data_IF_381324415767
#
_entry.id   IF_381324415767
#
_cell.length_a   1.000
_cell.length_b   1.000
_cell.length_c   1.000
_cell.angle_alpha   90.00
_cell.angle_beta   90.00
_cell.angle_gamma   90.00
#
_symmetry.space_group_name_H-M   'P 1'
#
loop_
_entity.id
_entity.type
_entity.pdbx_description
1 polymer ?
#
# COMPACT_ATOMS: atom_id res chain seq x y z
N UNK A 1 25.42 -12.95 -33.34
CA UNK A 1 26.42 -11.57 -33.79
C UNK A 1 27.04 -10.52 -33.38
N UNK A 2 28.01 -11.47 -32.86
CA UNK A 2 29.13 -10.10 -32.12
C UNK A 2 29.34 -8.94 -32.74
N UNK A 3 29.08 -7.59 -32.74
CA UNK A 3 29.60 -6.72 -33.68
C UNK A 3 30.42 -5.92 -32.80
N UNK A 4 31.83 -5.20 -33.23
CA UNK A 4 32.92 -4.92 -32.85
C UNK A 4 32.98 -3.24 -32.95
N UNK A 5 32.28 -2.75 -33.36
CA UNK A 5 31.80 -1.82 -33.84
C UNK A 5 30.21 -1.17 -34.71
N UNK A 6 29.78 -0.57 -33.56
CA UNK A 6 28.63 -0.07 -33.19
C UNK A 6 27.99 1.08 -34.18
N UNK A 7 28.78 2.07 -34.59
CA UNK A 7 28.64 3.22 -35.64
C UNK A 7 28.17 2.79 -36.86
N UNK A 8 29.35 1.86 -37.42
CA UNK A 8 29.06 1.44 -38.66
C UNK A 8 27.89 0.70 -38.99
N UNK A 9 27.74 -0.24 -38.21
CA UNK A 9 26.14 -1.16 -38.08
C UNK A 9 25.29 -0.74 -38.08
N UNK A 10 25.22 0.23 -37.29
CA UNK A 10 23.77 1.26 -37.28
C UNK A 10 23.80 1.82 -38.55
N UNK A 11 24.74 2.57 -39.28
CA UNK A 11 24.52 3.48 -40.30
C UNK A 11 24.31 2.24 -41.59
N UNK A 12 24.63 1.07 -41.69
CA UNK A 12 24.25 0.21 -42.22
C UNK A 12 22.52 -0.42 -42.59
N UNK A 13 22.44 -0.83 -40.89
CA UNK A 13 21.13 -0.89 -41.07
C UNK A 13 19.96 0.13 -41.20
N UNK A 14 20.28 1.54 -40.61
CA UNK A 14 19.66 2.69 -41.77
C UNK A 14 19.32 2.75 -42.93
N UNK A 15 20.65 2.28 -43.65
CA UNK A 15 20.60 2.32 -44.92
C UNK A 15 20.24 1.15 -45.70
N UNK A 16 19.48 -0.02 -45.00
CA UNK A 16 19.18 -0.89 -45.76
C UNK A 16 17.32 -0.98 -45.15
N UNK A 17 17.42 0.18 -44.58
CA UNK A 17 15.74 -0.20 -43.55
C UNK A 17 15.04 1.14 -44.20
N UNK A 18 15.77 2.27 -44.10
CA UNK A 18 15.03 3.75 -44.65
C UNK A 18 13.65 3.66 -45.60
N UNK A 19 13.59 2.79 -46.61
CA UNK A 19 13.06 2.75 -47.63
C UNK A 19 11.71 1.27 -47.40
N UNK A 20 11.41 0.41 -46.46
CA UNK A 20 10.94 -0.19 -46.45
C UNK A 20 9.90 -0.05 -45.17
N UNK A 21 8.91 -0.23 -45.04
CA UNK A 21 8.03 -0.60 -44.10
C UNK A 21 8.39 -2.01 -43.92
N UNK A 22 8.58 -1.60 -42.04
CA UNK A 22 8.90 -2.87 -41.34
C UNK A 22 8.25 -2.82 -40.12
N UNK A 23 7.91 -4.34 -39.53
CA UNK A 23 7.64 -4.59 -38.20
C UNK A 23 9.15 -5.50 -37.41
N UNK A 24 9.34 -4.74 -36.32
CA UNK A 24 10.36 -4.98 -35.54
C UNK A 24 9.94 -5.34 -33.97
N UNK A 25 10.33 -6.44 -33.34
CA UNK A 25 9.94 -6.75 -32.06
C UNK A 25 10.72 -6.86 -31.14
N UNK A 26 11.16 -6.22 -30.28
CA UNK A 26 12.20 -6.24 -29.14
C UNK A 26 11.20 -6.70 -27.78
N UNK A 27 12.04 -8.09 -27.91
CA UNK A 27 11.93 -8.68 -26.86
C UNK A 27 12.45 -8.53 -25.11
N UNK A 28 11.57 -8.50 -24.47
CA UNK A 28 12.63 -8.59 -22.81
C UNK A 28 13.81 -6.87 -22.80
N UNK A 29 13.47 -5.38 -23.10
CA UNK A 29 14.29 -4.83 -23.07
C UNK A 29 14.44 -4.55 -21.85
N UNK A 30 15.61 -4.18 -20.96
CA UNK A 30 15.89 -4.08 -20.40
C UNK A 30 16.53 -2.32 -19.22
N UNK A 31 17.32 -1.68 -20.56
CA UNK A 31 17.86 -0.20 -20.30
C UNK A 31 17.07 0.40 -22.09
N UNK A 32 17.09 1.39 -21.14
CA UNK A 32 17.16 2.62 -22.48
C UNK A 32 18.14 2.94 -23.79
N UNK A 33 19.47 2.39 -22.93
CA UNK A 33 20.75 2.36 -23.89
C UNK A 33 20.08 1.55 -25.01
N UNK A 34 19.99 0.25 -24.70
CA UNK A 34 19.12 -1.17 -26.08
C UNK A 34 18.55 -0.56 -26.78
N UNK A 35 17.09 0.73 -26.51
CA UNK A 35 16.27 0.79 -27.17
C UNK A 35 16.79 2.16 -28.22
N UNK A 36 17.87 2.91 -27.60
CA UNK A 36 18.65 3.69 -28.69
C UNK A 36 19.47 3.29 -29.15
N UNK A 37 20.19 2.12 -29.51
CA UNK A 37 21.28 1.51 -29.96
C UNK A 37 20.48 0.63 -31.42
N UNK A 38 19.37 0.58 -30.89
CA UNK A 38 18.04 -0.72 -31.79
C UNK A 38 17.60 -0.16 -32.53
N UNK A 39 16.69 1.11 -32.50
CA UNK A 39 15.80 1.26 -33.09
C UNK A 39 15.54 2.91 -33.32
N UNK A 40 16.96 3.73 -32.17
CA UNK A 40 17.30 5.23 -32.83
C UNK A 40 16.40 6.29 -32.77
N UNK A 41 15.95 7.22 -33.73
CA UNK A 41 14.77 7.90 -33.80
C UNK A 41 13.65 7.53 -34.98
N UNK A 42 12.64 7.95 -34.91
CA UNK A 42 11.68 7.60 -35.78
C UNK A 42 11.46 7.83 -37.42
N UNK A 43 13.10 8.61 -37.61
CA UNK A 43 13.44 8.81 -38.91
C UNK A 43 14.02 7.64 -39.58
N UNK A 44 13.91 6.84 -38.47
CA UNK A 44 14.97 5.59 -39.23
C UNK A 44 14.41 4.37 -40.31
N UNK A 45 12.96 4.49 -40.37
CA UNK A 45 12.18 3.93 -41.41
C UNK A 45 10.40 4.59 -41.70
N UNK A 46 10.33 3.70 -42.64
CA UNK A 46 9.06 4.31 -43.57
C UNK A 46 7.99 4.32 -43.10
N UNK A 47 7.57 5.47 -43.25
CA UNK A 47 5.74 5.77 -42.81
C UNK A 47 5.29 4.25 -43.05
N UNK A 48 4.31 3.89 -41.44
CA UNK A 48 3.74 2.93 -40.97
C UNK A 48 4.76 1.54 -40.87
N UNK A 49 5.56 1.84 -40.85
CA UNK A 49 6.44 0.96 -39.84
C UNK A 49 5.81 0.94 -38.44
N UNK A 50 6.15 -0.47 -37.72
CA UNK A 50 5.61 -0.44 -36.72
C UNK A 50 6.76 -1.14 -35.70
N UNK A 51 7.13 -1.13 -34.71
CA UNK A 51 7.83 -1.27 -33.39
C UNK A 51 7.37 -1.84 -32.55
N UNK A 52 7.20 -3.28 -32.00
CA UNK A 52 6.59 -3.78 -30.24
C UNK A 52 7.79 -4.18 -29.74
N UNK A 53 7.89 -3.40 -28.45
CA UNK A 53 8.92 -3.68 -27.36
C UNK A 53 8.02 -4.50 -26.00
N UNK A 54 8.55 -5.51 -25.81
CA UNK A 54 8.02 -6.28 -24.26
C UNK A 54 8.92 -5.90 -23.42
N UNK A 55 8.68 -5.36 -22.01
CA UNK A 55 9.43 -4.90 -20.76
C UNK A 55 8.64 -4.66 -20.05
N UNK A 56 9.62 -5.55 -18.77
CA UNK A 56 9.45 -4.92 -17.69
C UNK A 56 9.23 -4.18 -16.43
N UNK A 57 10.11 -3.26 -17.15
CA UNK A 57 10.68 -2.03 -16.52
C UNK A 57 9.83 -0.72 -17.63
N UNK A 58 8.97 0.14 -16.86
CA UNK A 58 8.43 0.99 -17.64
C UNK A 58 9.43 2.32 -17.64
N UNK A 59 10.35 2.41 -17.43
CA UNK A 59 11.28 3.82 -17.19
C UNK A 59 12.21 3.69 -18.70
N UNK A 60 12.49 2.27 -18.98
CA UNK A 60 13.09 2.22 -20.28
C UNK A 60 12.30 3.18 -21.62
N UNK A 61 11.32 3.23 -21.51
CA UNK A 61 10.20 4.09 -22.10
C UNK A 61 9.51 5.79 -22.06
N UNK A 62 10.16 6.06 -20.72
CA UNK A 62 10.24 7.18 -19.92
C UNK A 62 11.63 8.05 -20.07
N UNK A 63 10.92 9.50 -20.64
CA UNK A 63 12.26 10.44 -20.45
C UNK A 63 12.36 11.25 -19.13
N UNK A 64 13.94 11.32 -18.35
CA UNK A 64 14.05 11.73 -17.21
C UNK A 64 13.64 12.91 -16.75
N UNK A 65 12.57 13.39 -17.85
CA UNK A 65 12.86 15.05 -17.27
C UNK A 65 11.23 15.80 -17.56
N UNK A 66 10.05 14.71 -16.80
CA UNK A 66 8.49 15.21 -16.49
C UNK A 66 8.82 15.23 -15.03
N UNK A 67 8.71 16.13 -14.45
CA UNK A 67 8.14 16.33 -12.67
C UNK A 67 6.98 15.81 -12.79
N UNK A 68 6.76 14.74 -12.10
CA UNK A 68 5.30 14.13 -12.24
C UNK A 68 4.72 15.26 -11.16
N UNK A 69 4.41 15.76 -11.04
CA UNK A 69 3.03 16.83 -10.69
C UNK A 69 1.58 15.76 -10.46
N UNK A 70 1.21 15.69 -9.24
CA UNK A 70 0.30 14.68 -8.91
C UNK A 70 -1.09 14.48 -9.66
N UNK A 71 -1.58 15.32 -10.72
CA UNK A 71 -2.77 16.03 -10.95
C UNK A 71 -2.52 15.21 -12.81
N UNK A 72 -2.00 14.60 -13.57
CA UNK A 72 -1.48 14.54 -14.61
C UNK A 72 -2.07 13.12 -15.00
N UNK A 73 -3.28 13.04 -15.58
CA UNK A 73 -3.64 12.17 -16.49
C UNK A 73 -2.33 11.56 -17.42
N UNK A 74 -2.33 10.18 -17.44
CA UNK A 74 -0.83 9.76 -18.23
C UNK A 74 -0.60 10.28 -19.44
N UNK A 75 0.49 11.18 -19.55
CA UNK A 75 0.59 11.97 -20.86
C UNK A 75 1.20 10.95 -21.88
N UNK A 76 0.12 10.99 -23.24
CA UNK A 76 0.49 10.21 -24.26
C UNK A 76 2.01 10.79 -24.83
N UNK A 77 3.03 10.05 -24.73
CA UNK A 77 3.92 10.61 -25.71
C UNK A 77 3.65 10.47 -26.80
N UNK A 78 3.68 11.35 -27.55
CA UNK A 78 3.62 11.52 -28.75
C UNK A 78 3.94 10.01 -29.83
N UNK A 79 3.52 9.30 -30.43
CA UNK A 79 3.70 8.26 -30.94
C UNK A 79 3.91 6.53 -30.11
N UNK A 80 3.61 6.80 -29.15
CA UNK A 80 4.19 5.22 -28.29
C UNK A 80 2.73 4.58 -27.38
N UNK A 81 2.17 3.40 -28.20
CA UNK A 81 1.33 2.89 -27.99
C UNK A 81 1.44 2.22 -26.57
N UNK A 82 1.35 1.95 -25.11
CA UNK A 82 1.41 1.45 -24.08
C UNK A 82 0.36 0.37 -23.74
N UNK A 83 0.59 -0.88 -23.56
CA UNK A 83 -0.38 -1.64 -23.09
C UNK A 83 0.35 -2.63 -22.37
N UNK A 84 -0.46 -2.66 -21.59
CA UNK A 84 -0.36 -3.49 -19.77
C UNK A 84 -0.61 -5.18 -20.23
N UNK A 85 -0.46 -5.97 -20.34
CA UNK A 85 -0.93 -7.48 -20.30
C UNK A 85 -1.29 -7.46 -19.09
N UNK A 86 -2.83 -7.33 -19.40
CA UNK A 86 -3.76 -8.06 -18.12
C UNK A 86 -3.15 -9.19 -17.80
N UNK A 87 -3.98 -9.56 -16.41
CA UNK A 87 -3.90 -11.23 -15.85
C UNK A 87 -4.80 -11.78 -16.57
N UNK A 88 -4.61 -13.34 -16.69
CA UNK A 88 -5.23 -14.17 -16.93
C UNK A 88 -6.42 -14.45 -15.99
N UNK A 89 -7.54 -14.47 -17.14
CA UNK A 89 -8.84 -14.54 -16.27
C UNK A 89 -8.75 -16.30 -15.58
N UNK A 90 -9.83 -16.43 -14.59
CA UNK A 90 -9.88 -17.48 -14.08
C UNK A 90 -9.85 -18.46 -15.17
N UNK A 91 -11.22 -18.48 -15.73
CA UNK A 91 -11.61 -19.34 -16.94
C UNK A 91 -10.52 -19.98 -17.77
N UNK A 92 -10.01 -18.98 -18.42
CA UNK A 92 -9.01 -19.13 -19.29
C UNK A 92 -7.52 -19.72 -18.33
N UNK A 93 -7.55 -19.36 -17.20
CA UNK A 93 -6.62 -19.99 -16.53
C UNK A 93 -6.38 -21.50 -16.29
N UNK A 94 -7.63 -22.13 -15.61
CA UNK A 94 -8.08 -23.14 -15.64
C UNK A 94 -8.05 -23.85 -16.94
N UNK A 95 -8.47 -23.56 -18.11
CA UNK A 95 -8.33 -24.42 -19.05
C UNK A 95 -7.10 -24.64 -19.81
N UNK A 96 -6.56 -23.12 -19.53
CA UNK A 96 -4.56 -23.55 -19.83
C UNK A 96 -4.06 -24.62 -18.81
N UNK A 97 -4.95 -24.77 -17.77
CA UNK A 97 -3.96 -25.45 -16.47
C UNK A 97 -4.69 -27.27 -17.12
N UNK A 98 -6.05 -27.65 -17.80
CA UNK A 98 -6.19 -28.48 -18.09
C UNK A 98 -5.78 -28.96 -19.25
N UNK A 99 -5.28 -27.90 -20.18
CA UNK A 99 -4.92 -28.65 -21.60
C UNK A 99 -3.69 -28.74 -21.51
N UNK A 100 -2.48 -28.28 -20.24
CA UNK A 100 -1.56 -28.91 -20.19
C UNK A 100 -1.46 -30.61 -18.99
N UNK A 101 -2.44 -30.50 -18.03
CA UNK A 101 -2.69 -31.56 -17.55
C UNK A 101 -3.14 -32.78 -18.29
N UNK A 102 -4.71 -32.16 -18.47
CA UNK A 102 -5.68 -33.72 -18.77
C UNK A 102 -5.57 -33.37 -20.39
N UNK A 103 -4.94 -32.67 -21.07
CA UNK A 103 -4.97 -32.45 -22.74
C UNK A 103 -6.39 -32.41 -23.14
N UNK A 104 -7.25 -31.64 -22.32
CA UNK A 104 -8.94 -31.01 -22.74
C UNK A 104 -8.75 -29.80 -21.79
N UNK A 105 -9.98 -29.47 -22.42
CA UNK A 105 -10.08 -27.79 -22.00
C UNK A 105 -10.58 -27.70 -20.37
N UNK A 106 -11.01 -28.88 -19.48
CA UNK A 106 -11.74 -28.91 -18.43
C UNK A 106 -11.20 -30.15 -17.48
N UNK A 107 -11.44 -30.51 -16.36
CA UNK A 107 -10.87 -31.05 -15.63
C UNK A 107 -11.90 -32.35 -15.11
N UNK A 108 -11.21 -33.11 -15.05
CA UNK A 108 -12.19 -34.59 -14.26
C UNK A 108 -13.00 -34.26 -13.20
N UNK A 109 -14.12 -34.55 -12.94
CA UNK A 109 -14.98 -34.54 -11.55
C UNK A 109 -14.13 -34.75 -10.39
N UNK A 110 -12.81 -35.50 -9.95
CA UNK A 110 -12.16 -35.92 -8.73
C UNK A 110 -11.16 -34.82 -8.48
N UNK A 111 -11.05 -34.10 -10.40
CA UNK A 111 -9.54 -33.07 -9.69
C UNK A 111 -10.39 -31.90 -9.80
N UNK A 112 -11.16 -31.12 -10.00
CA UNK A 112 -11.60 -29.94 -10.15
C UNK A 112 -11.64 -29.07 -9.00
N UNK A 113 -11.54 -29.50 -7.96
CA UNK A 113 -11.07 -28.88 -6.59
C UNK A 113 -9.79 -28.72 -6.64
N UNK A 114 -9.05 -29.39 -6.98
CA UNK A 114 -7.39 -29.42 -6.80
C UNK A 114 -6.88 -28.67 -7.80
N UNK A 115 -7.54 -28.64 -9.08
CA UNK A 115 -7.03 -27.93 -10.11
C UNK A 115 -7.72 -26.22 -9.95
N UNK A 116 -8.56 -25.82 -9.40
CA UNK A 116 -8.68 -24.68 -8.53
C UNK A 116 -7.64 -23.86 -8.17
N UNK A 117 -7.64 -25.30 -6.94
CA UNK A 117 -6.54 -24.76 -5.38
C UNK A 117 -5.38 -24.45 -6.09
N UNK A 118 -4.87 -24.98 -6.86
CA UNK A 118 -3.02 -25.14 -7.56
C UNK A 118 -3.34 -24.13 -8.33
N UNK A 119 -4.44 -23.71 -9.17
CA UNK A 119 -4.14 -22.43 -10.29
C UNK A 119 -4.63 -20.77 -9.03
N UNK A 120 -5.10 -20.90 -8.13
CA UNK A 120 -5.30 -20.02 -7.18
C UNK A 120 -3.85 -19.39 -6.63
N UNK A 121 -2.99 -20.89 -5.91
CA UNK A 121 -1.97 -20.41 -5.70
C UNK A 121 -0.48 -20.05 -7.00
N UNK A 122 -0.80 -20.80 -7.78
CA UNK A 122 0.05 -20.16 -8.95
C UNK A 122 -0.58 -19.08 -9.71
N UNK A 123 -1.04 -18.19 -8.78
CA UNK A 123 -1.88 -16.51 -8.96
C UNK A 123 -2.50 -16.43 -11.02
N UNK A 124 -2.97 -17.09 -11.42
CA UNK A 124 -3.52 -17.58 -12.69
C UNK A 124 -2.24 -16.85 -13.84
N UNK A 125 -1.40 -17.13 -13.45
CA UNK A 125 -0.05 -17.12 -14.14
C UNK A 125 0.25 -18.10 -15.80
N UNK A 126 0.19 -17.91 -16.83
CA UNK A 126 0.43 -18.49 -18.06
C UNK A 126 1.21 -19.51 -17.93
N UNK A 127 2.54 -18.84 -17.18
CA UNK A 127 3.80 -19.67 -17.63
C UNK A 127 4.02 -20.61 -16.12
N UNK A 128 3.96 -20.47 -14.97
CA UNK A 128 3.64 -21.07 -13.92
C UNK A 128 2.47 -22.06 -13.86
N UNK A 129 1.15 -21.90 -14.85
CA UNK A 129 0.22 -22.77 -15.07
C UNK A 129 0.83 -23.80 -16.16
N UNK A 130 1.11 -23.61 -16.83
CA UNK A 130 2.36 -24.52 -18.01
C UNK A 130 2.81 -25.65 -17.33
N UNK A 131 4.13 -24.69 -16.75
CA UNK A 131 4.65 -26.16 -16.22
C UNK A 131 4.24 -27.09 -15.47
N UNK A 132 3.71 -26.71 -14.19
CA UNK A 132 2.86 -27.60 -13.55
C UNK A 132 1.84 -28.18 -13.88
N UNK A 133 1.30 -27.53 -14.44
CA UNK A 133 -0.08 -28.54 -15.47
C UNK A 133 0.24 -29.88 -16.18
N UNK A 134 1.86 -29.16 -17.29
CA UNK A 134 2.93 -30.16 -17.96
C UNK A 134 3.12 -31.63 -17.16
N UNK A 135 3.91 -31.14 -15.54
CA UNK A 135 4.53 -31.80 -14.61
C UNK A 135 3.01 -32.84 -14.14
N UNK A 136 2.24 -32.28 -14.22
CA UNK A 136 0.98 -33.26 -13.80
C UNK A 136 0.64 -34.45 -14.74
N UNK A 137 0.69 -34.02 -15.92
CA UNK A 137 0.44 -34.76 -17.63
C UNK A 137 0.94 -36.24 -17.12
N UNK A 138 0.10 -37.42 -17.40
CA UNK A 138 0.30 -38.94 -17.33
C UNK A 138 -0.83 -39.65 -17.80
N UNK A 139 -0.33 -41.05 -17.72
CA UNK A 139 -1.32 -42.01 -18.31
C UNK A 139 -1.97 -42.98 -17.16
N UNK A 140 -1.91 -42.42 -15.72
CA UNK A 140 -2.43 -42.82 -14.88
C UNK A 140 -2.78 -41.41 -13.65
N UNK A 141 -3.86 -40.81 -13.68
CA UNK A 141 -3.99 -39.54 -13.12
C UNK A 141 -4.35 -40.58 -11.02
N UNK A 142 -2.54 -40.24 -10.52
CA UNK A 142 -2.19 -39.72 -9.43
C UNK A 142 -2.59 -39.66 -8.59
N UNK A 143 -3.69 -39.20 -8.10
CA UNK A 143 -4.06 -38.56 -7.24
C UNK A 143 -3.06 -38.29 -5.89
N UNK A 144 -2.49 -38.85 -5.33
CA UNK A 144 -1.24 -38.24 -4.68
C UNK A 144 -0.33 -37.55 -4.74
N UNK A 145 0.20 -37.61 -6.30
CA UNK A 145 1.34 -36.66 -6.45
C UNK A 145 0.54 -35.30 -6.89
N UNK A 146 -0.78 -35.07 -7.10
CA UNK A 146 -1.32 -33.54 -7.46
C UNK A 146 -1.83 -33.23 -5.57
N UNK A 147 -1.76 -33.69 -4.73
CA UNK A 147 -2.15 -33.66 -2.77
C UNK A 147 -0.16 -33.44 -2.42
N UNK A 148 0.50 -34.52 -3.38
CA UNK A 148 2.19 -33.76 -2.57
C UNK A 148 2.33 -32.61 -3.71
N UNK A 149 2.26 -32.15 -4.98
CA UNK A 149 2.53 -31.23 -5.54
C UNK A 149 1.65 -29.51 -5.22
N UNK A 150 0.71 -30.06 -4.55
CA UNK A 150 -0.17 -29.00 -4.04
C UNK A 150 0.75 -28.91 -2.29
N UNK A 151 1.26 -29.65 -2.04
CA UNK A 151 1.82 -29.39 -0.68
C UNK A 151 2.96 -29.06 -0.82
N UNK A 152 3.85 -28.71 -1.87
CA UNK A 152 5.01 -28.48 -2.36
C UNK A 152 4.69 -27.09 -2.92
N UNK A 153 4.17 -26.78 -3.82
CA UNK A 153 3.46 -25.14 -4.17
C UNK A 153 3.44 -24.03 -3.05
N UNK A 154 2.80 -25.00 -1.90
CA UNK A 154 2.32 -24.52 -0.47
C UNK A 154 3.82 -23.80 0.05
N UNK A 155 4.81 -24.41 0.06
CA UNK A 155 6.28 -24.68 0.86
C UNK A 155 7.64 -23.54 -0.27
N UNK A 156 7.46 -23.81 -1.11
CA UNK A 156 8.29 -23.50 -2.50
C UNK A 156 7.59 -22.38 -3.45
N UNK A 157 8.06 -21.10 -3.47
CA UNK A 157 7.28 -20.45 -3.81
C UNK A 157 7.43 -20.32 -6.17
N UNK A 158 6.31 -19.85 -6.66
CA UNK A 158 6.56 -20.32 -8.07
C UNK A 158 7.88 -19.28 -8.52
N UNK A 159 8.26 -19.40 -9.88
CA UNK A 159 9.28 -18.94 -10.67
C UNK A 159 9.14 -17.54 -10.62
N UNK A 160 8.11 -16.56 -10.70
CA UNK A 160 7.66 -15.48 -10.70
C UNK A 160 7.84 -14.51 -9.57
N UNK A 161 8.07 -15.47 -8.23
CA UNK A 161 8.37 -15.40 -6.65
C UNK A 161 9.98 -15.12 -7.00
N UNK A 162 10.63 -16.39 -7.67
CA UNK A 162 12.29 -15.69 -8.14
C UNK A 162 12.22 -14.55 -8.68
N UNK A 163 11.18 -14.14 -9.45
CA UNK A 163 11.82 -12.66 -10.76
C UNK A 163 11.22 -11.49 -9.47
N UNK A 164 10.68 -11.94 -8.80
CA UNK A 164 10.10 -10.52 -7.97
C UNK A 164 10.93 -10.73 -6.38
N UNK A 165 12.07 -12.33 -6.26
CA UNK A 165 12.90 -11.92 -5.37
C UNK A 165 14.04 -11.61 -6.03
N UNK A 166 14.42 -11.26 -7.47
CA UNK A 166 15.19 -10.86 -8.01
C UNK A 166 15.29 -9.12 -7.71
N UNK A 167 13.94 -8.54 -8.13
CA UNK A 167 13.49 -7.62 -8.18
C UNK A 167 13.68 -6.70 -6.98
N UNK A 168 13.66 -7.68 -5.44
CA UNK A 168 13.57 -7.25 -3.93
C UNK A 168 14.60 -7.01 -3.59
N UNK A 169 15.61 -8.03 -3.89
CA UNK A 169 17.04 -7.99 -4.12
C UNK A 169 17.74 -6.48 -4.73
N UNK A 170 17.32 -6.46 -5.43
CA UNK A 170 17.97 -5.17 -6.37
C UNK A 170 16.96 -3.26 -5.45
N UNK A 171 16.31 -3.72 -4.14
CA UNK A 171 16.41 -2.12 -3.47
C UNK A 171 17.01 -2.01 -2.61
N UNK A 172 17.52 -0.45 -2.16
CA UNK A 172 17.98 -0.31 -1.25
C UNK A 172 17.23 -0.45 0.04
N UNK A 173 17.85 -0.64 1.24
CA UNK A 173 17.33 -0.78 2.21
C UNK A 173 16.00 -0.12 3.04
N UNK A 174 16.18 0.90 2.94
CA UNK A 174 14.66 1.80 3.20
C UNK A 174 13.41 1.36 2.07
N UNK A 175 13.67 1.12 1.37
CA UNK A 175 12.64 0.76 0.22
C UNK A 175 12.43 -0.22 0.19
N UNK A 176 13.13 -1.47 0.60
CA UNK A 176 12.68 -2.64 1.29
C UNK A 176 11.58 -2.54 2.61
N UNK A 177 11.97 -1.56 3.34
CA UNK A 177 11.52 -1.40 4.27
C UNK A 177 10.08 -1.04 4.14
N UNK A 178 10.24 0.11 2.98
CA UNK A 178 8.38 0.26 2.97
C UNK A 178 7.43 -0.60 1.84
N UNK A 179 8.03 -1.43 1.44
CA UNK A 179 7.73 -2.81 0.23
C UNK A 179 7.06 -3.13 1.30
N UNK A 180 7.76 -3.66 2.27
CA UNK A 180 7.20 -4.80 3.40
C UNK A 180 6.04 -4.26 4.15
N UNK A 181 6.72 -3.30 4.78
CA UNK A 181 5.26 -2.23 5.24
C UNK A 181 4.26 -2.19 4.67
N UNK A 182 3.91 -1.80 2.95
CA UNK A 182 2.58 -1.93 2.35
C UNK A 182 2.09 -3.65 2.61
N UNK A 183 3.02 -4.87 1.92
CA UNK A 183 2.70 -5.76 1.91
C UNK A 183 1.93 -6.59 3.00
N UNK A 184 2.87 -5.77 4.50
CA UNK A 184 1.93 -6.19 5.86
C UNK A 184 0.71 -5.91 5.90
N UNK A 185 0.93 -4.55 5.84
CA UNK A 185 -0.26 -3.52 6.72
C UNK A 185 -1.08 -2.62 5.64
N UNK A 186 -0.62 -2.08 4.70
CA UNK A 186 -1.12 -1.28 3.68
C UNK A 186 -2.00 -1.27 2.70
N UNK A 187 -2.02 -2.58 2.18
CA UNK A 187 -2.62 -3.35 1.03
C UNK A 187 -4.16 -2.48 1.36
N UNK A 188 -4.67 -2.17 0.48
CA UNK A 188 -6.17 -1.64 0.19
C UNK A 188 -6.33 -0.32 1.49
N UNK A 189 -5.05 -0.11 1.72
CA UNK A 189 -4.91 1.11 3.00
C UNK A 189 -4.76 2.58 1.85
N UNK A 190 -5.04 3.41 2.22
CA UNK A 190 -4.79 4.79 1.70
C UNK A 190 -3.76 5.23 1.80
N UNK A 191 -2.99 5.48 0.59
CA UNK A 191 -1.60 5.76 0.31
C UNK A 191 -1.04 6.94 1.24
N UNK A 192 -2.15 8.37 1.55
CA UNK A 192 -1.51 9.65 1.86
C UNK A 192 -0.80 9.57 3.66
N UNK A 193 -1.49 8.61 4.04
CA UNK A 193 -1.05 8.76 5.65
C UNK A 193 0.16 8.04 5.86
N UNK A 194 0.31 6.42 5.39
CA UNK A 194 2.20 5.70 5.74
C UNK A 194 3.25 6.80 5.57
N UNK A 195 2.63 7.43 4.16
CA UNK A 195 4.11 8.82 4.13
C UNK A 195 4.68 9.66 5.57
N UNK A 196 3.98 10.09 6.39
CA UNK A 196 4.23 10.61 7.69
C UNK A 196 4.94 9.64 8.12
N UNK A 197 4.52 8.23 8.27
CA UNK A 197 5.52 7.37 9.38
C UNK A 197 7.01 7.46 8.41
N UNK A 198 6.84 7.17 7.15
CA UNK A 198 8.41 6.66 6.61
C UNK A 198 8.79 7.95 6.15
N UNK A 199 8.36 8.91 6.70
CA UNK A 199 9.19 10.45 6.76
C UNK A 199 9.76 10.53 8.12
N UNK A 200 9.08 9.97 9.03
CA UNK A 200 9.94 10.32 10.34
C UNK A 200 10.92 9.71 10.57
N UNK A 201 10.83 8.40 10.19
CA UNK A 201 11.73 6.91 9.94
C UNK A 201 12.85 7.16 9.25
N UNK A 202 13.18 8.01 8.44
CA UNK A 202 13.91 8.71 7.29
C UNK A 202 13.64 7.31 6.05
N UNK A 203 12.62 7.06 5.71
CA UNK A 203 12.70 5.87 4.84
C UNK A 203 12.23 6.80 3.60
N UNK A 204 12.50 7.76 3.47
CA UNK A 204 12.13 8.56 1.83
C UNK A 204 11.41 8.07 1.24
N UNK A 205 9.97 7.99 1.52
CA UNK A 205 8.77 7.75 0.96
C UNK A 205 8.30 7.89 -0.78
N UNK A 206 8.56 9.18 -0.88
CA UNK A 206 8.43 9.47 -2.30
C UNK A 206 9.43 8.93 -3.09
N UNK A 207 10.90 8.51 -2.59
CA UNK A 207 11.78 7.89 -3.89
C UNK A 207 11.44 6.18 -3.79
N UNK A 208 10.70 5.76 -2.26
CA UNK A 208 11.08 4.53 -2.55
C UNK A 208 9.80 4.40 -3.08
N UNK A 209 8.25 5.04 -3.18
CA UNK A 209 7.29 4.55 -3.67
C UNK A 209 7.44 4.77 -5.13
N UNK A 210 8.16 5.65 -5.83
CA UNK A 210 8.42 5.66 -7.18
C UNK A 210 9.24 4.63 -7.37
N UNK A 211 9.89 3.96 -6.68
CA UNK A 211 10.74 2.50 -7.13
C UNK A 211 10.17 1.41 -7.38
N UNK A 212 9.11 1.52 -6.19
CA UNK A 212 8.45 -0.05 -6.47
C UNK A 212 7.05 0.19 -7.01
N UNK A 213 6.73 1.72 -7.77
CA UNK A 213 6.24 1.61 -9.08
C UNK A 213 6.72 1.33 -10.25
N UNK A 214 7.88 1.84 -10.40
CA UNK A 214 8.62 1.98 -11.64
C UNK A 214 9.23 0.03 -11.63
N UNK A 215 9.28 -0.84 -10.41
CA UNK A 215 9.36 -1.69 -10.89
C UNK A 215 8.23 -2.74 -11.06
N UNK A 216 7.20 -1.83 -10.91
CA UNK A 216 6.20 -2.70 -10.83
C UNK A 216 5.53 -3.77 -9.88
N UNK A 217 6.33 -3.08 -8.38
CA UNK A 217 6.07 -3.98 -7.04
C UNK A 217 4.83 -3.49 -6.50
N UNK A 218 4.48 -2.72 -6.55
CA UNK A 218 3.30 -1.84 -6.24
C UNK A 218 2.73 -0.96 -7.42
N UNK A 219 0.93 -1.12 -7.17
CA UNK A 219 0.22 -0.44 -7.90
C UNK A 219 -0.72 0.63 -7.17
N UNK A 220 -0.80 1.92 -7.72
CA UNK A 220 -1.54 2.92 -6.47
C UNK A 220 -3.27 2.78 -7.62
N UNK A 221 -4.17 2.41 -7.40
CA UNK A 221 -5.65 2.56 -7.95
C UNK A 221 -5.74 3.98 -7.88
N UNK A 222 -6.96 3.80 -8.93
CA UNK A 222 -7.60 5.34 -8.69
C UNK A 222 -8.14 5.45 -7.71
N UNK A 223 -8.71 5.18 -6.62
CA UNK A 223 -9.37 5.04 -5.29
C UNK A 223 -8.21 5.91 -4.36
N UNK A 224 -6.68 6.01 -5.00
CA UNK A 224 -5.70 6.31 -3.98
C UNK A 224 -4.69 5.47 -2.90
N UNK A 225 -5.36 3.86 -2.87
CA UNK A 225 -5.07 3.04 -2.20
C UNK A 225 -4.01 2.18 -2.90
N UNK A 226 -3.09 1.62 -2.05
CA UNK A 226 -2.15 0.52 -2.41
C UNK A 226 -2.74 -0.64 -2.90
N UNK A 227 -2.13 -1.39 -4.01
CA UNK A 227 -2.55 -2.47 -4.31
C UNK A 227 -1.01 -3.43 -4.81
N UNK A 228 -0.74 -4.61 -4.39
CA UNK A 228 -0.03 -5.64 -4.97
C UNK A 228 -0.39 -6.90 -5.47
N UNK A 229 0.20 -7.78 -6.40
CA UNK A 229 0.08 -8.60 -7.35
C UNK A 229 0.14 -9.55 -5.72
N UNK A 230 -0.63 -10.84 -5.82
CA UNK A 230 -1.10 -11.62 -4.97
C UNK A 230 0.42 -12.24 -4.62
N UNK A 231 1.44 -12.33 -5.28
CA UNK A 231 2.15 -13.38 -5.19
C UNK A 231 3.35 -12.21 -4.55
N UNK A 232 3.45 -10.89 -4.92
CA UNK A 232 4.46 -10.53 -4.72
C UNK A 232 4.10 -10.21 -3.27
N UNK A 233 2.84 -9.50 -2.91
CA UNK A 233 2.48 -9.74 -1.73
C UNK A 233 2.89 -10.61 -0.88
N UNK A 234 2.70 -11.82 -1.19
CA UNK A 234 2.74 -12.98 -0.39
C UNK A 234 4.38 -13.35 0.00
N UNK A 235 5.22 -13.07 -1.39
CA UNK A 235 6.31 -13.16 -1.01
C UNK A 235 7.01 -11.77 0.28
N UNK A 236 6.83 -10.46 -0.10
CA UNK A 236 6.99 -9.43 0.64
C UNK A 236 6.43 -10.04 2.25
N UNK A 237 5.13 -10.46 3.01
CA UNK A 237 4.66 -11.63 3.87
C UNK A 237 5.73 -12.39 4.41
N UNK A 238 6.08 -13.68 3.40
CA UNK A 238 6.93 -14.50 3.70
C UNK A 238 8.29 -14.31 3.88
N UNK A 239 9.02 -12.88 3.88
CA UNK A 239 10.47 -12.47 4.16
C UNK A 239 10.14 -12.07 5.36
N UNK A 240 8.96 -10.82 5.86
CA UNK A 240 8.90 -10.36 7.00
C UNK A 240 8.26 -11.88 7.99
N UNK A 241 7.86 -13.01 8.12
CA UNK A 241 7.66 -14.21 8.76
C UNK A 241 8.90 -14.59 8.98
N UNK A 242 9.87 -14.86 7.83
CA UNK A 242 11.07 -15.49 8.22
C UNK A 242 11.99 -14.86 9.16
N UNK A 243 12.07 -13.68 8.75
CA UNK A 243 12.54 -12.48 9.79
C UNK A 243 12.58 -12.33 11.22
N UNK A 244 10.76 -12.22 11.13
CA UNK A 244 10.18 -12.14 13.00
C UNK A 244 9.60 -13.26 12.83
N UNK A 245 10.42 -14.77 12.75
CA UNK A 245 9.78 -15.70 12.98
C UNK A 245 9.96 -15.85 14.89
N UNK A 246 9.44 -14.74 15.69
CA UNK A 246 9.06 -14.95 17.18
C UNK A 246 7.99 -14.08 17.77
N UNK A 247 7.02 -14.51 17.62
CA UNK A 247 5.74 -14.26 18.51
C UNK A 247 6.25 -13.63 19.93
N UNK A 248 5.62 -12.61 20.11
CA UNK A 248 5.72 -12.76 21.88
C UNK A 248 4.80 -13.94 22.56
N UNK A 249 5.19 -14.86 23.33
CA UNK A 249 4.56 -15.96 23.92
C UNK A 249 4.87 -16.82 23.63
N UNK A 250 5.90 -17.42 22.98
CA UNK A 250 6.30 -18.77 22.63
C UNK A 250 8.26 -18.48 22.50
N UNK A 251 8.80 -18.91 23.36
CA UNK A 251 10.38 -18.93 23.90
C UNK A 251 10.84 -17.33 23.60
N UNK A 252 11.54 -17.36 24.81
CA UNK A 252 12.48 -16.11 25.20
C UNK A 252 13.40 -15.75 23.94
N UNK A 253 13.63 -15.02 23.40
CA UNK A 253 15.17 -14.62 22.95
C UNK A 253 15.28 -13.44 21.88
N UNK A 254 14.03 -13.43 21.16
CA UNK A 254 14.46 -12.15 20.03
C UNK A 254 13.04 -11.45 20.15
N UNK A 255 12.73 -10.43 21.04
CA UNK A 255 11.56 -9.76 21.02
C UNK A 255 12.31 -8.22 21.08
N UNK A 256 13.50 -7.59 20.64
CA UNK A 256 14.31 -6.45 20.55
C UNK A 256 14.02 -5.88 19.34
N UNK A 257 14.15 -6.98 17.69
CA UNK A 257 13.75 -6.39 16.59
C UNK A 257 12.88 -6.29 16.02
N UNK A 258 11.83 -6.21 16.99
CA UNK A 258 10.29 -6.15 16.17
C UNK A 258 10.12 -4.73 15.79
N UNK A 259 9.86 -4.28 14.92
CA UNK A 259 9.66 -2.91 14.40
C UNK A 259 8.25 -2.87 14.28
N UNK A 260 7.39 -3.90 14.06
CA UNK A 260 5.76 -3.41 13.25
C UNK A 260 5.00 -4.79 13.47
N UNK A 261 3.62 -4.27 14.53
CA UNK A 261 3.25 -5.48 15.18
C UNK A 261 1.62 -5.15 14.59
N UNK A 262 1.26 -5.95 14.32
CA UNK A 262 -0.41 -6.18 14.28
C UNK A 262 -1.25 -7.15 14.42
N UNK A 263 -2.09 -6.89 15.45
CA UNK A 263 -2.98 -7.85 16.32
C UNK A 263 -4.39 -7.96 15.75
N UNK A 264 -4.83 -8.86 14.65
CA UNK A 264 -5.74 -9.52 14.06
C UNK A 264 -6.63 -9.93 15.70
N UNK A 265 -7.53 -10.02 16.15
CA UNK A 265 -8.60 -10.83 16.58
C UNK A 265 -9.41 -11.48 15.95
N UNK A 266 -8.82 -12.93 16.15
CA UNK A 266 -10.01 -13.93 15.83
C UNK A 266 -11.22 -14.41 16.65
N UNK A 267 -12.09 -13.88 16.77
CA UNK A 267 -13.14 -13.84 17.87
C UNK A 267 -13.41 -15.39 17.89
N UNK A 268 -12.86 -15.37 19.01
CA UNK A 268 -13.01 -16.36 20.38
C UNK A 268 -12.77 -16.39 21.80
N UNK A 269 -13.24 -15.18 22.38
CA UNK A 269 -13.53 -14.91 23.96
C UNK A 269 -14.40 -13.66 24.30
N UNK A 270 -14.72 -13.60 25.67
CA UNK A 270 -15.28 -12.45 25.83
C UNK A 270 -14.88 -11.13 25.69
N UNK A 271 -15.42 -10.37 25.02
CA UNK A 271 -15.22 -8.71 25.11
C UNK A 271 -13.66 -8.39 25.17
N UNK A 272 -12.84 -8.29 25.12
CA UNK A 272 -11.62 -7.69 25.57
C UNK A 272 -10.78 -8.02 24.23
N UNK A 273 -9.81 -7.10 24.18
CA UNK A 273 -8.73 -6.93 23.41
C UNK A 273 -7.75 -7.37 24.24
N UNK A 274 -6.28 -7.54 22.98
CA UNK A 274 -4.97 -7.73 23.87
C UNK A 274 -4.73 -6.42 25.03
N UNK A 275 -4.30 -7.43 26.39
CA UNK A 275 -3.91 -6.00 27.04
C UNK A 275 -2.35 -5.85 26.84
N UNK A 276 -1.74 -4.73 26.28
CA UNK A 276 0.16 -4.87 26.48
C UNK A 276 -0.01 -4.62 28.48
N UNK A 277 1.29 -5.03 28.66
CA UNK A 277 1.75 -4.81 30.48
C UNK A 277 2.92 -3.83 29.73
N UNK A 278 3.33 -2.83 30.87
CA UNK A 278 4.77 -2.05 30.42
C UNK A 278 5.78 -2.88 30.56
N UNK A 279 5.61 -3.77 31.14
CA UNK A 279 6.90 -5.03 30.52
C UNK A 279 7.21 -5.19 29.13
N UNK A 280 5.95 -5.73 28.50
CA UNK A 280 5.70 -5.97 27.15
C UNK A 280 6.54 -5.44 26.33
N UNK A 281 6.18 -3.58 26.40
CA UNK A 281 5.76 -2.70 25.72
C UNK A 281 7.53 -2.47 25.50
N UNK A 282 7.97 -2.80 26.63
CA UNK A 282 9.70 -2.23 26.68
C UNK A 282 10.43 -3.10 26.23
N UNK A 283 9.95 -4.47 25.79
CA UNK A 283 10.79 -5.46 25.27
C UNK A 283 10.88 -4.75 23.68
N UNK A 284 9.69 -4.34 23.27
CA UNK A 284 9.56 -4.12 21.93
C UNK A 284 10.06 -2.68 21.84
N UNK A 285 11.41 -2.07 21.96
CA UNK A 285 12.23 -1.03 21.79
C UNK A 285 12.23 -0.43 20.51
N UNK A 286 12.01 -1.35 19.61
CA UNK A 286 12.37 -0.93 17.75
C UNK A 286 11.37 -0.57 17.25
N UNK A 287 9.77 -0.75 18.01
CA UNK A 287 8.31 -1.00 17.26
C UNK A 287 8.17 0.13 17.14
N UNK A 288 7.73 0.64 16.17
CA UNK A 288 7.42 1.97 15.17
C UNK A 288 5.70 2.04 14.34
N UNK A 289 5.38 0.93 14.55
CA UNK A 289 3.86 0.19 14.19
C UNK A 289 3.41 -0.17 14.81
N UNK A 290 2.36 -0.25 15.43
CA UNK A 290 1.15 -0.73 16.54
C UNK A 290 -0.38 -0.86 15.34
N UNK A 291 -0.61 -1.86 15.09
CA UNK A 291 -2.05 -1.61 14.83
C UNK A 291 -2.62 -2.98 15.60
N UNK A 292 -3.69 -2.78 16.27
CA UNK A 292 -5.05 -3.57 16.97
C UNK A 292 -6.12 -3.20 16.90
N UNK A 293 -7.15 -3.98 17.40
CA UNK A 293 -9.03 -3.91 17.83
C UNK A 293 -8.93 -4.02 19.66
N UNK A 294 -9.22 -3.35 20.11
CA UNK A 294 -10.13 -3.21 21.37
C UNK A 294 -8.53 -3.70 22.34
N UNK A 295 -7.12 -3.22 21.93
CA UNK A 295 -6.12 -3.17 22.70
C UNK A 295 -6.24 -2.24 23.99
N UNK A 296 -5.57 -2.76 24.71
CA UNK A 296 -5.73 -2.34 26.12
C UNK A 296 -3.63 -1.87 26.95
N UNK A 297 -3.92 -0.92 27.68
CA UNK A 297 -2.82 -0.83 27.91
C UNK A 297 -2.98 -0.75 29.62
N UNK A 298 -2.06 -1.50 30.51
CA UNK A 298 -2.21 -1.81 31.95
C UNK A 298 -0.63 -1.25 31.90
N UNK A 299 -0.70 -0.45 33.49
CA UNK A 299 0.79 -0.51 34.25
C UNK A 299 1.37 1.43 33.81
N UNK A 300 2.63 1.36 33.96
CA UNK A 300 3.67 2.45 33.65
C UNK A 300 4.35 2.29 32.70
N UNK A 301 4.41 3.25 31.69
CA UNK A 301 5.08 2.95 30.29
C UNK A 301 6.32 4.38 30.61
N UNK A 302 6.89 3.88 31.90
CA UNK A 302 8.18 4.71 31.62
C UNK A 302 9.16 4.28 30.97
N UNK A 303 9.99 5.08 29.37
CA UNK A 303 10.96 5.04 28.43
C UNK A 303 10.41 5.16 27.23
N UNK A 304 11.38 5.61 26.71
CA UNK A 304 11.38 6.05 25.41
C UNK A 304 10.38 4.66 24.68
N UNK A 305 9.73 4.65 23.61
CA UNK A 305 9.00 4.62 22.83
C UNK A 305 9.32 4.68 21.29
N UNK A 306 10.00 4.16 20.63
CA UNK A 306 9.94 4.04 18.99
C UNK A 306 8.71 4.31 17.87
N UNK A 307 7.49 4.15 18.49
CA UNK A 307 6.28 3.95 18.17
C UNK A 307 5.96 5.69 17.29
N UNK A 308 5.53 5.69 16.17
CA UNK A 308 5.53 6.36 14.69
C UNK A 308 4.16 6.38 14.52
N UNK A 309 3.53 5.09 14.66
CA UNK A 309 1.91 4.61 14.00
C UNK A 309 1.11 4.14 14.81
N UNK A 310 0.10 4.13 15.83
CA UNK A 310 -0.54 3.68 16.51
C UNK A 310 -1.96 3.51 15.83
N UNK A 311 -2.39 2.00 15.41
CA UNK A 311 -3.85 2.36 14.85
C UNK A 311 -4.93 1.27 16.15
N UNK A 312 -5.29 1.81 16.87
CA UNK A 312 -6.08 1.51 17.96
C UNK A 312 -7.77 1.92 18.30
N UNK A 313 -7.84 0.70 16.89
CA UNK A 313 -9.55 0.87 16.49
C UNK A 313 -10.20 0.02 18.13
N UNK A 314 -11.58 0.44 18.34
CA UNK A 314 -12.40 0.42 19.05
C UNK A 314 -11.71 0.08 20.01
N UNK A 315 -10.65 1.33 21.15
CA UNK A 315 -9.93 1.47 21.91
C UNK A 315 -11.02 1.15 23.34
N UNK A 316 -10.51 0.91 24.43
CA UNK A 316 -11.36 1.09 25.71
C UNK A 316 -12.16 2.33 26.17
N UNK A 317 -13.09 2.73 26.94
CA UNK A 317 -13.20 3.70 27.62
C UNK A 317 -12.73 3.88 28.27
N UNK A 318 -11.76 3.65 29.19
CA UNK A 318 -11.15 3.42 30.50
C UNK A 318 -9.72 3.41 29.72
N UNK A 319 -8.75 4.60 30.32
CA UNK A 319 -7.57 4.55 29.80
C UNK A 319 -7.02 4.28 30.87
N UNK A 320 -6.08 3.20 30.95
CA UNK A 320 -5.58 2.74 32.80
C UNK A 320 -4.18 2.93 32.41
N UNK A 321 -3.33 3.24 31.32
CA UNK A 321 -1.64 3.29 31.25
C UNK A 321 -1.50 4.91 32.52
N UNK A 322 -0.31 4.51 32.31
CA UNK A 322 0.47 5.95 33.40
C UNK A 322 1.33 6.05 32.41
N UNK A 323 1.65 7.12 32.01
CA UNK A 323 2.85 8.00 31.38
C UNK A 323 3.06 7.14 29.60
N UNK A 324 1.82 7.42 29.32
CA UNK A 324 1.71 6.34 27.88
C UNK A 324 3.00 7.08 26.89
N UNK A 325 4.21 6.61 26.32
CA UNK A 325 4.69 7.65 25.66
C UNK A 325 4.49 7.30 24.28
N UNK A 326 3.72 8.39 23.81
CA UNK A 326 3.34 9.00 22.66
C UNK A 326 3.89 9.82 21.93
N UNK A 327 5.64 10.34 22.32
CA UNK A 327 6.11 11.48 21.68
C UNK A 327 6.69 11.34 20.85
N UNK A 328 6.78 10.60 20.01
CA UNK A 328 7.33 10.07 18.68
C UNK A 328 5.81 9.66 17.42
N UNK A 329 4.72 9.76 18.13
CA UNK A 329 3.86 9.28 17.32
C UNK A 329 3.32 10.26 16.19
N UNK A 330 3.21 9.68 15.02
CA UNK A 330 2.77 11.07 14.10
C UNK A 330 2.01 10.59 13.24
N UNK A 331 1.23 9.32 13.34
CA UNK A 331 -0.37 8.61 13.18
C UNK A 331 -0.89 8.24 14.40
N UNK A 332 -2.14 8.50 14.94
CA UNK A 332 -3.10 8.35 15.58
C UNK A 332 -4.22 7.45 15.25
N UNK A 333 -4.45 6.76 14.99
CA UNK A 333 -6.29 6.13 14.35
C UNK A 333 -6.85 5.81 15.79
N UNK A 334 -7.83 6.09 16.31
CA UNK A 334 -8.83 5.72 17.68
C UNK A 334 -9.99 5.38 16.33
N UNK A 335 -10.30 5.39 14.94
CA UNK A 335 -11.43 4.93 14.60
C UNK A 335 -12.55 4.14 15.02
N UNK A 336 -14.17 4.02 15.22
CA UNK A 336 -14.59 2.96 15.77
C UNK A 336 -14.75 2.73 17.32
N UNK A 337 -13.86 3.99 18.12
CA UNK A 337 -13.95 4.07 19.48
C UNK A 337 -15.11 4.21 20.07
N UNK A 338 -15.66 4.17 21.28
CA UNK A 338 -16.80 4.54 21.78
C UNK A 338 -15.94 6.04 22.79
N UNK A 339 -15.61 6.62 22.31
CA UNK A 339 -14.86 8.17 22.63
C UNK A 339 -15.68 9.29 22.61
N UNK A 340 -15.33 9.79 24.02
CA UNK A 340 -16.57 11.27 24.40
C UNK A 340 -15.76 12.54 24.03
N UNK A 341 -15.92 13.79 24.08
CA UNK A 341 -14.93 14.84 24.38
C UNK A 341 -14.45 14.47 25.37
N UNK A 342 -15.22 14.30 26.49
CA UNK A 342 -14.61 14.09 28.19
C UNK A 342 -13.82 12.98 28.62
N UNK A 343 -13.38 12.12 27.49
CA UNK A 343 -12.37 10.91 27.24
C UNK A 343 -10.98 10.96 27.61
N UNK A 344 -10.98 10.32 29.12
CA UNK A 344 -9.82 10.68 29.82
C UNK A 344 -8.55 10.37 29.00
N UNK A 345 -8.90 9.63 27.96
CA UNK A 345 -7.49 9.71 27.04
C UNK A 345 -6.54 10.86 26.68
N UNK A 346 -7.62 12.03 26.14
CA UNK A 346 -7.38 13.11 25.62
C UNK A 346 -6.12 13.49 26.68
N UNK A 347 -6.44 13.78 27.92
CA UNK A 347 -5.07 13.76 28.94
C UNK A 347 -3.72 13.38 28.93
N UNK A 348 -3.85 12.02 28.08
CA UNK A 348 -2.40 11.53 28.17
C UNK A 348 -1.68 11.63 26.58
N UNK A 349 -2.55 11.44 25.72
CA UNK A 349 -1.93 11.66 24.31
C UNK A 349 -1.62 13.19 24.12
N UNK A 350 -2.21 14.08 24.75
CA UNK A 350 -1.66 15.57 24.89
C UNK A 350 -0.16 15.18 24.38
N UNK A 351 0.78 15.01 24.50
CA UNK A 351 2.39 14.57 24.59
C UNK A 351 2.54 13.51 23.70
N UNK A 352 1.37 13.50 22.79
CA UNK A 352 1.71 13.48 21.10
C UNK A 352 2.36 14.49 19.89
N UNK A 353 3.80 15.01 20.54
CA UNK A 353 4.05 16.63 19.53
C UNK A 353 4.01 16.90 18.59
N UNK A 354 4.26 15.15 17.51
CA UNK A 354 4.72 15.06 16.80
C UNK A 354 3.76 14.87 15.43
N UNK A 355 2.23 14.59 16.18
CA UNK A 355 1.47 14.29 15.69
C UNK A 355 0.99 14.83 14.64
N UNK A 356 0.59 14.36 13.26
CA UNK A 356 0.49 14.79 12.09
C UNK A 356 -0.85 14.49 11.45
N UNK A 357 -1.19 13.11 11.75
CA UNK A 357 -2.17 12.67 11.24
C UNK A 357 -3.26 11.95 12.88
N UNK A 358 -4.81 12.52 12.55
CA UNK A 358 -5.49 11.86 13.22
C UNK A 358 -7.04 11.48 13.02
N UNK A 359 -7.19 9.97 13.53
CA UNK A 359 -8.35 9.85 12.53
C UNK A 359 -8.83 9.04 13.67
N UNK A 360 -10.41 9.71 13.43
CA UNK A 360 -11.93 9.66 14.75
C UNK A 360 -13.11 9.14 14.10
N UNK A 361 -12.73 8.52 12.70
CA UNK A 361 -13.76 8.18 12.11
C UNK A 361 -14.69 7.40 12.51
N UNK A 362 -15.92 7.28 12.44
CA UNK A 362 -17.01 6.46 13.16
C UNK A 362 -16.68 6.77 14.58
N UNK A 363 -16.38 7.31 15.27
CA UNK A 363 -16.44 7.61 16.85
C UNK A 363 -17.95 8.22 17.16
N UNK A 364 -18.59 7.41 17.07
CA UNK A 364 -20.41 7.96 17.44
C UNK A 364 -20.95 8.26 18.34
N UNK A 365 -19.83 8.23 19.73
CA UNK A 365 -20.33 8.98 20.88
C UNK A 365 -19.81 10.73 21.01
N UNK A 366 -19.00 10.79 20.18
CA UNK A 366 -18.55 12.24 20.20
C UNK A 366 -19.56 13.36 19.69
N UNK A 367 -19.31 14.38 20.61
CA UNK A 367 -20.63 15.28 19.95
C UNK A 367 -20.10 16.75 20.16
N UNK A 368 -18.83 16.41 20.19
CA UNK A 368 -17.93 17.75 19.86
C UNK A 368 -16.27 17.53 19.95
N UNK A 369 -15.00 17.99 19.02
CA UNK A 369 -13.97 17.78 18.96
C UNK A 369 -13.32 18.08 20.13
N UNK A 370 -12.62 17.27 20.70
CA UNK A 370 -11.97 17.58 21.99
C UNK A 370 -11.07 18.67 21.99
N UNK A 371 -10.25 19.13 23.08
CA UNK A 371 -9.42 19.78 22.63
C UNK A 371 -8.28 19.56 22.49
N UNK A 372 -7.84 20.24 21.08
CA UNK A 372 -6.61 19.78 20.24
C UNK A 372 -5.48 20.53 20.38
N UNK A 373 -5.36 21.54 20.72
CA UNK A 373 -4.46 22.90 20.52
C UNK A 373 -2.92 22.76 20.84
N UNK A 374 -3.09 21.08 22.05
CA UNK A 374 -1.27 20.89 21.87
C UNK A 374 -0.47 19.86 20.83
N UNK A 375 -1.41 19.77 19.45
CA UNK A 375 -1.31 18.81 18.55
C UNK A 375 -1.13 19.84 17.22
N UNK A 376 -0.41 20.93 17.70
CA UNK A 376 0.43 22.41 16.77
C UNK A 376 0.88 21.69 15.80
N UNK A 377 1.27 20.69 15.05
CA UNK A 377 2.11 19.42 13.99
C UNK A 377 0.73 18.97 13.43
N UNK A 378 -0.35 18.85 13.67
CA UNK A 378 -1.24 17.99 12.89
C UNK A 378 -1.99 18.52 11.64
N UNK A 379 -1.91 17.82 10.71
CA UNK A 379 -1.93 18.33 8.87
C UNK A 379 -3.29 17.72 9.14
N UNK A 380 -4.27 16.69 9.36
CA UNK A 380 -5.02 15.79 8.95
C UNK A 380 -5.92 15.62 9.85
N UNK A 381 -7.24 15.67 9.81
CA UNK A 381 -8.05 15.53 10.86
C UNK A 381 -9.11 14.38 10.24
N UNK A 382 -9.72 13.38 10.85
CA UNK A 382 -10.78 12.44 10.41
C UNK A 382 -11.75 12.58 11.17
N UNK A 383 -12.76 12.86 11.00
CA UNK A 383 -14.03 12.85 11.50
C UNK A 383 -15.11 11.87 11.06
N UNK A 384 -14.69 11.13 9.92
CA UNK A 384 -15.44 10.92 8.83
C UNK A 384 -16.67 9.80 9.73
N UNK A 385 -17.90 9.90 9.48
CA UNK A 385 -19.25 8.94 9.63
C UNK A 385 -18.97 8.85 11.84
N UNK A 386 -19.14 10.67 12.02
CA UNK A 386 -19.19 10.93 13.32
C UNK A 386 -20.40 11.24 13.38
N UNK A 387 -21.43 10.59 13.80
CA UNK A 387 -22.92 10.56 13.24
C UNK A 387 -23.86 11.30 14.51
N UNK A 388 -22.71 11.42 15.61
CA UNK A 388 -23.63 12.66 16.97
C UNK A 388 -22.57 13.79 16.84
N UNK A 389 -21.78 14.16 16.11
CA UNK A 389 -21.02 15.51 16.23
C UNK A 389 -21.70 16.52 16.03
N UNK A 390 -21.97 17.25 16.67
CA UNK A 390 -22.61 18.53 16.50
C UNK A 390 -22.35 19.80 16.12
N UNK A 391 -21.11 19.79 16.98
CA UNK A 391 -20.33 21.22 16.97
C UNK A 391 -18.90 20.64 17.01
N UNK A 392 -17.77 21.73 16.19
CA UNK A 392 -15.97 21.55 16.40
C UNK A 392 -15.99 23.05 17.16
N UNK A 393 -14.94 22.21 18.39
CA UNK A 393 -14.22 23.08 18.94
C UNK A 393 -13.45 23.82 18.26
N UNK A 394 -13.28 25.03 19.31
CA UNK A 394 -12.83 26.33 18.41
C UNK A 394 -11.01 26.27 18.40
N UNK A 395 -10.61 25.26 18.97
CA UNK A 395 -9.02 24.65 19.05
C UNK A 395 -9.07 23.93 18.03
N UNK A 396 -10.03 23.55 17.08
CA UNK A 396 -9.63 22.84 16.15
C UNK A 396 -9.26 23.96 14.79
N UNK A 397 -9.65 25.04 15.12
CA UNK A 397 -9.36 26.34 13.97
C UNK A 397 -8.35 27.07 14.08
N UNK A 398 -7.92 27.10 15.58
CA UNK A 398 -6.04 27.30 15.81
C UNK A 398 -5.05 26.58 15.09
N UNK A 399 -5.52 25.36 14.80
CA UNK A 399 -4.40 24.43 14.18
C UNK A 399 -3.80 24.79 12.38
N UNK A 400 -2.81 25.79 12.71
CA UNK A 400 -2.44 26.55 11.50
C UNK A 400 -1.81 25.65 10.46
N UNK A 401 -1.28 24.45 10.78
CA UNK A 401 -0.48 23.14 9.99
C UNK A 401 -1.96 22.21 9.35
N UNK A 402 -2.85 22.49 9.62
CA UNK A 402 -4.43 21.61 9.13
C UNK A 402 -4.46 21.60 8.09
N UNK A 403 -4.25 20.96 7.19
CA UNK A 403 -3.87 20.83 5.50
C UNK A 403 -5.63 19.93 4.85
N UNK A 404 -5.69 18.99 5.85
CA UNK A 404 -7.07 18.01 5.56
C UNK A 404 -7.97 18.57 6.89
N UNK A 405 -9.38 18.68 6.55
CA UNK A 405 -10.43 18.28 7.27
C UNK A 405 -11.58 17.32 6.62
N UNK A 406 -12.09 16.04 7.18
CA UNK A 406 -12.89 15.48 6.60
C UNK A 406 -13.97 15.21 7.70
N UNK A 407 -15.30 15.27 7.00
CA UNK A 407 -16.78 15.21 8.17
C UNK A 407 -17.42 14.79 7.64
N UNK A 408 -17.32 14.00 6.34
CA UNK A 408 -18.01 13.38 5.60
C UNK A 408 -19.20 12.53 6.42
N UNK A 409 -20.32 12.26 6.00
CA UNK A 409 -21.47 11.47 7.07
C UNK A 409 -21.58 12.13 8.11
N UNK A 410 -20.84 13.17 8.86
CA UNK A 410 -21.18 13.57 10.36
C UNK A 410 -22.82 14.75 9.78
N UNK A 411 -23.65 13.81 9.89
CA UNK A 411 -25.06 13.99 9.82
C UNK A 411 -25.71 14.77 10.71
N UNK A 412 -25.42 14.99 11.91
CA UNK A 412 -25.47 16.09 13.34
C UNK A 412 -25.08 17.34 12.93
N UNK A 413 -23.90 17.50 12.25
CA UNK A 413 -23.04 18.64 12.46
C UNK A 413 -24.09 20.25 11.78
N UNK A 414 -24.40 20.51 12.95
CA UNK A 414 -25.19 21.70 12.77
C UNK A 414 -24.77 22.98 12.39
N UNK A 415 -23.30 23.82 12.45
CA UNK A 415 -23.04 24.68 11.78
C UNK A 415 -21.31 24.28 12.30
N UNK A 416 -20.32 24.90 11.23
CA UNK A 416 -18.70 24.92 11.22
C UNK A 416 -18.90 26.79 11.71
N UNK A 417 -17.80 26.77 12.81
CA UNK A 417 -17.25 28.19 13.36
C UNK A 417 -16.85 28.56 12.15
N UNK A 418 -17.52 30.25 12.47
CA UNK A 418 -16.88 30.96 11.19
C UNK A 418 -15.54 31.31 10.35
N UNK A 419 -14.76 30.79 12.01
CA UNK A 419 -13.36 31.28 11.70
C UNK A 419 -12.77 30.18 11.33
N UNK A 420 -13.23 28.72 10.72
CA UNK A 420 -13.30 27.79 9.62
C UNK A 420 -12.03 28.41 8.80
N UNK A 421 -12.99 29.63 8.19
CA UNK A 421 -13.08 29.92 6.83
C UNK A 421 -11.12 31.12 7.22
N UNK A 422 -10.41 30.93 8.75
CA UNK A 422 -9.08 31.47 8.53
C UNK A 422 -7.64 30.10 8.93
N UNK A 423 -8.22 29.18 8.25
CA UNK A 423 -7.33 28.39 8.29
C UNK A 423 -6.60 28.18 6.90
N UNK A 424 -5.05 28.91 7.29
CA UNK A 424 -4.18 29.05 6.11
C UNK A 424 -3.82 27.95 5.22
N UNK A 425 -3.92 26.82 5.70
CA UNK A 425 -3.41 25.80 4.88
C UNK A 425 -3.99 24.19 5.06
N UNK A 426 -4.84 25.13 4.62
CA UNK A 426 -6.18 24.21 4.71
C UNK A 426 -6.45 24.17 3.17
N UNK A 427 -6.59 22.61 2.75
CA UNK A 427 -6.11 22.59 1.25
C UNK A 427 -7.50 21.47 0.66
N UNK A 428 -8.08 20.69 1.30
CA UNK A 428 -8.96 19.75 1.49
C UNK A 428 -9.68 19.96 2.98
N UNK A 429 -11.48 20.17 2.23
CA UNK A 429 -12.01 20.00 2.91
C UNK A 429 -13.37 19.14 2.90
N UNK A 430 -13.92 18.16 3.69
CA UNK A 430 -14.89 17.31 3.31
C UNK A 430 -16.00 17.43 4.09
N UNK A 431 -17.15 17.84 3.53
CA UNK A 431 -18.41 18.36 3.97
C UNK A 431 -19.66 17.22 4.15
N UNK A 432 -20.26 17.03 5.29
CA UNK A 432 -21.27 16.17 5.00
C UNK A 432 -22.08 16.67 4.11
N UNK A 433 -23.09 15.52 3.57
CA UNK A 433 -23.73 15.71 2.00
C UNK A 433 -24.74 16.81 2.55
N UNK A 434 -25.91 16.34 3.81
CA UNK A 434 -26.73 17.21 3.77
C UNK A 434 -26.64 18.36 5.08
N UNK A 435 -25.21 19.37 4.86
CA UNK A 435 -25.37 20.62 5.74
C UNK A 435 -25.83 20.85 4.90
N UNK A 436 -26.28 22.00 6.11
CA UNK A 436 -27.28 23.24 5.77
C UNK A 436 -26.16 24.37 4.93
N UNK A 437 -26.20 24.61 3.24
CA UNK A 437 -25.43 25.25 3.38
C UNK A 437 -25.85 27.04 3.37
N UNK A 438 -26.34 27.33 3.62
CA UNK A 438 -26.38 28.83 3.63
C UNK A 438 -25.72 29.53 4.80
N UNK A 439 -25.45 29.21 5.47
CA UNK A 439 -23.96 29.99 6.64
C UNK A 439 -22.82 29.56 5.94
N UNK A 440 -22.68 28.55 4.69
CA UNK A 440 -21.24 27.42 4.23
C UNK A 440 -20.38 28.29 3.67
N UNK A 441 -21.75 29.61 2.75
CA UNK A 441 -20.51 30.18 1.46
C UNK A 441 -20.32 31.35 1.84
N UNK A 442 -20.44 31.70 3.20
CA UNK A 442 -19.49 33.25 3.63
C UNK A 442 -18.60 32.51 4.05
N UNK A 443 -18.13 31.47 4.82
CA UNK A 443 -16.90 31.06 5.53
C UNK A 443 -16.03 30.19 4.61
N UNK A 444 -16.90 29.66 3.39
CA UNK A 444 -15.75 28.94 2.44
C UNK A 444 -15.28 30.12 1.50
N UNK A 445 -15.62 31.36 0.94
CA UNK A 445 -15.68 32.60 0.54
C UNK A 445 -13.90 33.46 1.06
N UNK A 446 -14.05 32.82 2.37
CA UNK A 446 -12.75 33.15 2.67
C UNK A 446 -11.32 32.19 2.72
N UNK A 447 -11.40 30.71 2.35
CA UNK A 447 -10.37 29.61 2.47
C UNK A 447 -9.58 30.22 0.77
N UNK A 448 -8.32 30.75 1.15
CA UNK A 448 -7.28 31.16 0.16
C UNK A 448 -6.96 30.05 -0.65
N UNK A 449 -7.20 28.65 -0.20
CA UNK A 449 -6.28 27.64 -0.56
C UNK A 449 -7.08 26.64 -0.92
N UNK A 450 -8.09 26.33 -0.89
CA UNK A 450 -8.89 25.11 -1.27
C UNK A 450 -8.82 25.18 -2.98
N UNK A 451 -8.51 23.82 -3.15
CA UNK A 451 -8.72 23.29 -4.32
C UNK A 451 -9.74 22.81 -5.38
#
# INVERSE_FOLDING_TARGET
IFVRDNDQWIGMIKKALCDKKILIVLDDVEKKEQLEKLVGKSDWFENGSKVIITTRNMSVLTDRTERLEVDAVPNRHEGILTYEVKEMGFSQALQLFCRHSFRRDFPTEDYNILSRQIILILGKLPLAIEVIGSSLSGVSIDKALWEETLKKLQKVPPKEVQETMISYEGLEPTQRRVFLDIACFFIKENNKYPIFMWSDCEFYPHDAIRVLLLRSLINIGDDNKFSMHDQVRDLGRHIVYEENCRLPGKRSGASEEIEALSLSYNGQSDGGGYTFTDEELQRLRSLRFLRGKGLNFFGNFKDHCELRWLSWHECPPNFTAMNFCLVNVVVLDLSRSKITEDWTGWSQIKMAKKLKVLDLRSCNCLRSTPNLSNFTYLEILILAWCSKLVTIDHSTINLQNLSTLNMEGCNSLQELPEEVGSLKSLTELIMPKYSLLCKLLETISNLQSLS
#
